data_IF_655531563004
#
_entry.id   IF_655531563004
#
_cell.length_a   1.000
_cell.length_b   1.000
_cell.length_c   1.000
_cell.angle_alpha   90.00
_cell.angle_beta   90.00
_cell.angle_gamma   90.00
#
_symmetry.space_group_name_H-M   'P 1'
#
loop_
_entity.id
_entity.type
_entity.pdbx_description
1 polymer ?
#
# COMPACT_ATOMS: atom_id res chain seq x y z
N UNK A 1 17.77 25.48 17.44
CA UNK A 1 16.75 26.08 16.64
C UNK A 1 17.32 25.57 15.10
N UNK A 2 18.53 26.65 15.02
CA UNK A 2 19.23 26.99 13.47
C UNK A 2 19.93 25.82 13.52
N UNK A 3 20.84 24.71 14.37
CA UNK A 3 21.45 24.05 14.26
C UNK A 3 20.97 22.61 13.24
N UNK A 4 19.80 22.59 14.22
CA UNK A 4 19.05 21.53 13.75
C UNK A 4 18.25 21.18 12.58
N UNK A 5 17.35 22.42 11.89
CA UNK A 5 17.31 22.97 10.57
C UNK A 5 18.65 22.70 9.45
N UNK A 6 19.54 23.21 10.10
CA UNK A 6 20.89 23.28 9.00
C UNK A 6 21.12 21.77 9.08
N UNK A 7 21.05 21.01 10.21
CA UNK A 7 21.86 19.59 9.97
C UNK A 7 20.55 18.81 9.50
N UNK A 8 19.36 19.28 9.39
CA UNK A 8 18.05 18.36 8.53
C UNK A 8 18.12 18.53 7.09
N UNK A 9 18.76 19.57 6.97
CA UNK A 9 18.89 20.15 5.75
C UNK A 9 19.72 19.76 4.67
N UNK A 10 21.13 18.91 5.61
CA UNK A 10 22.65 18.49 4.86
C UNK A 10 21.93 17.22 5.05
N UNK A 11 21.54 16.45 6.08
CA UNK A 11 21.06 15.16 5.83
C UNK A 11 19.98 14.67 4.93
N UNK A 12 19.16 15.60 4.49
CA UNK A 12 18.33 15.03 3.20
C UNK A 12 18.87 15.86 1.88
N UNK A 13 20.32 16.74 1.32
CA UNK A 13 20.80 17.06 0.78
C UNK A 13 21.44 15.81 0.18
N UNK A 14 21.86 14.91 1.32
CA UNK A 14 22.89 14.08 1.12
C UNK A 14 22.03 12.47 0.45
N UNK A 15 20.55 12.58 0.94
CA UNK A 15 19.66 11.46 0.37
C UNK A 15 19.48 11.93 -0.99
N UNK A 16 19.07 13.55 -1.13
CA UNK A 16 18.63 13.57 -2.29
C UNK A 16 19.96 13.01 -3.64
N UNK A 17 21.48 13.25 -2.91
CA UNK A 17 22.69 13.84 -3.98
C UNK A 17 22.57 11.97 -4.49
N UNK A 18 22.66 10.55 -3.21
CA UNK A 18 22.40 9.66 -3.34
C UNK A 18 21.79 8.94 -4.58
N UNK A 19 19.89 9.87 -4.34
CA UNK A 19 18.91 9.22 -5.03
C UNK A 19 19.07 9.04 -6.55
N UNK A 20 19.94 10.56 -6.72
CA UNK A 20 20.08 11.24 -8.14
C UNK A 20 21.42 10.31 -8.70
N UNK A 21 22.49 9.94 -8.19
CA UNK A 21 23.67 9.22 -8.34
C UNK A 21 23.40 7.74 -8.54
N UNK A 22 23.06 7.48 -7.65
CA UNK A 22 22.44 5.44 -7.04
C UNK A 22 22.02 5.23 -7.76
N UNK A 23 20.92 5.87 -8.11
CA UNK A 23 18.90 5.14 -8.06
C UNK A 23 18.58 4.87 -6.81
N UNK A 24 19.18 4.93 -5.67
CA UNK A 24 18.47 3.95 -4.46
C UNK A 24 18.56 5.14 -3.39
N UNK A 25 17.98 4.95 -2.39
CA UNK A 25 17.38 5.65 -1.64
C UNK A 25 18.75 5.25 -0.29
N UNK A 26 18.85 5.73 0.82
CA UNK A 26 18.94 5.20 1.69
C UNK A 26 17.76 4.85 3.03
N UNK A 27 18.10 3.39 2.51
CA UNK A 27 16.88 2.22 3.06
C UNK A 27 17.36 1.65 4.14
N UNK A 28 17.39 2.17 5.77
CA UNK A 28 18.31 1.43 6.92
C UNK A 28 17.08 1.00 7.57
N UNK A 29 15.75 0.15 6.37
CA UNK A 29 15.13 -0.48 7.27
C UNK A 29 14.20 -1.13 6.01
N UNK A 30 13.63 -2.11 5.61
CA UNK A 30 12.68 -2.42 4.59
C UNK A 30 11.31 -1.70 4.52
N UNK A 31 11.30 -0.81 5.59
CA UNK A 31 9.56 -0.01 5.47
C UNK A 31 10.15 1.05 4.70
N UNK A 32 11.47 1.24 4.41
CA UNK A 32 11.44 2.84 3.14
C UNK A 32 11.52 2.43 1.90
N UNK A 33 11.36 0.77 1.46
CA UNK A 33 11.34 0.09 0.13
C UNK A 33 10.05 -0.10 -0.23
N UNK A 34 9.25 0.19 0.97
CA UNK A 34 7.77 -0.48 0.45
C UNK A 34 7.15 1.27 0.57
N UNK A 35 7.78 2.32 1.91
CA UNK A 35 6.95 3.90 1.18
C UNK A 35 7.27 4.30 0.62
N UNK A 36 8.38 4.12 -0.49
CA UNK A 36 8.97 4.73 -1.84
C UNK A 36 7.63 4.59 -3.17
N UNK A 37 7.51 3.02 -2.71
CA UNK A 37 6.50 2.39 -4.12
C UNK A 37 5.07 2.87 -4.00
N UNK A 38 4.61 3.36 -2.59
CA UNK A 38 3.30 4.12 -2.23
C UNK A 38 3.28 5.06 -2.43
N UNK A 39 4.06 6.38 -2.45
CA UNK A 39 3.92 7.36 -2.71
C UNK A 39 3.39 7.85 -3.78
N UNK A 40 2.69 8.50 -4.34
CA UNK A 40 2.16 8.57 -6.20
C UNK A 40 3.06 9.92 -6.35
N UNK A 41 3.09 10.95 -5.48
CA UNK A 41 5.00 11.80 -5.54
C UNK A 41 6.10 10.66 -5.57
N UNK A 42 7.28 11.12 -6.59
CA UNK A 42 8.29 10.74 -6.41
C UNK A 42 8.98 11.42 -5.53
N UNK A 43 9.69 10.06 -4.48
CA UNK A 43 10.60 10.62 -3.06
C UNK A 43 11.33 11.76 -3.69
N UNK A 44 12.21 12.19 -4.50
CA UNK A 44 12.92 13.26 -4.76
C UNK A 44 12.19 14.34 -4.62
N UNK A 45 10.55 14.74 -4.91
CA UNK A 45 10.12 15.99 -4.81
C UNK A 45 9.37 15.95 -3.27
N UNK A 46 9.50 14.62 -2.60
CA UNK A 46 9.35 15.05 -1.11
C UNK A 46 10.25 15.70 -0.63
N UNK A 47 11.87 14.77 -0.54
CA UNK A 47 13.13 15.17 -0.50
C UNK A 47 13.11 16.89 -0.89
N UNK A 48 12.73 17.01 -1.90
CA UNK A 48 12.95 18.39 -2.05
C UNK A 48 12.10 19.41 -1.33
N UNK A 49 10.60 19.01 -1.43
CA UNK A 49 9.98 19.95 -0.42
C UNK A 49 10.52 19.98 0.97
N UNK A 50 11.00 19.04 2.03
CA UNK A 50 11.73 18.68 2.90
C UNK A 50 12.64 19.64 3.20
N UNK A 51 13.49 19.92 2.04
CA UNK A 51 14.82 20.30 1.80
C UNK A 51 14.49 21.98 1.61
N UNK A 52 13.38 22.56 1.26
CA UNK A 52 13.17 23.68 0.93
C UNK A 52 12.39 24.64 2.49
N UNK A 53 11.87 23.76 3.42
CA UNK A 53 11.29 23.51 4.13
C UNK A 53 11.91 24.04 5.16
N UNK A 54 12.83 23.26 5.90
CA UNK A 54 13.84 22.93 6.54
C UNK A 54 14.78 24.18 6.49
N UNK A 55 15.18 24.51 5.19
CA UNK A 55 15.62 25.99 4.89
C UNK A 55 15.32 27.73 4.57
N UNK A 56 14.30 27.17 4.65
CA UNK A 56 12.71 28.01 5.24
C UNK A 56 12.92 28.55 6.76
N UNK A 57 12.81 27.46 7.55
CA UNK A 57 12.90 27.55 8.82
C UNK A 57 14.31 28.05 9.43
N UNK A 58 15.46 27.79 8.34
CA UNK A 58 16.71 28.05 8.92
C UNK A 58 16.92 29.89 8.63
N UNK A 59 16.82 29.86 8.20
CA UNK A 59 16.27 31.41 7.16
C UNK A 59 15.60 31.98 8.42
N UNK A 60 14.03 31.81 8.45
CA UNK A 60 13.28 32.45 9.13
C UNK A 60 13.77 32.64 10.69
N UNK A 61 14.83 31.70 11.48
CA UNK A 61 15.16 31.70 12.71
C UNK A 61 16.30 32.74 12.44
N UNK A 62 17.26 32.91 11.54
CA UNK A 62 18.00 33.86 11.28
C UNK A 62 17.65 35.41 11.00
N UNK A 63 16.70 35.50 10.44
CA UNK A 63 16.17 36.30 10.34
C UNK A 63 15.28 37.04 11.89
N UNK A 64 14.88 36.88 12.20
CA UNK A 64 14.03 37.17 13.52
C UNK A 64 15.17 37.22 14.56
N UNK A 65 16.73 36.83 14.78
CA UNK A 65 17.04 37.03 15.83
C UNK A 65 17.75 38.36 15.55
N UNK A 66 18.24 39.07 14.18
CA UNK A 66 18.54 40.92 14.25
C UNK A 66 17.16 41.36 14.89
N UNK A 67 15.93 41.04 14.39
CA UNK A 67 14.75 41.85 14.46
C UNK A 67 14.12 41.95 15.54
N UNK A 68 13.22 43.30 16.30
CA UNK A 68 12.55 42.96 17.27
C UNK A 68 11.21 41.87 16.88
N UNK A 69 10.71 41.52 17.66
CA UNK A 69 9.62 40.27 17.38
C UNK A 69 8.20 40.93 16.65
N UNK A 70 8.20 40.77 15.48
CA UNK A 70 7.10 41.09 14.57
C UNK A 70 5.49 40.59 15.07
N UNK A 71 4.55 41.45 14.88
CA UNK A 71 3.37 41.26 15.78
C UNK A 71 2.52 39.75 14.72
N UNK A 72 2.91 39.02 13.91
CA UNK A 72 3.13 37.98 13.49
C UNK A 72 3.75 36.66 13.65
N UNK A 73 3.89 36.04 14.45
CA UNK A 73 5.23 34.90 13.90
C UNK A 73 4.88 33.79 13.38
N UNK A 74 5.66 34.23 12.09
CA UNK A 74 5.87 33.25 11.14
C UNK A 74 6.76 32.53 11.19
N UNK A 75 7.62 31.75 12.35
CA UNK A 75 8.19 30.82 12.66
C UNK A 75 7.28 29.91 13.50
N UNK A 76 6.60 30.45 14.28
CA UNK A 76 5.34 29.41 15.10
C UNK A 76 4.30 28.57 14.34
N UNK A 77 4.00 29.41 13.00
CA UNK A 77 3.68 29.46 12.10
C UNK A 77 3.58 27.89 11.16
N UNK A 78 5.20 28.38 10.51
CA UNK A 78 6.10 27.41 9.78
C UNK A 78 6.65 25.94 10.75
N UNK A 79 6.38 25.80 12.13
CA UNK A 79 6.70 24.80 12.48
C UNK A 79 5.31 23.85 12.64
N UNK A 80 4.10 24.63 12.78
CA UNK A 80 2.97 23.70 13.11
C UNK A 80 2.96 23.40 11.71
N UNK A 81 2.96 23.64 10.58
CA UNK A 81 2.79 23.81 8.89
C UNK A 81 3.62 22.54 9.04
N UNK A 82 4.63 22.32 9.27
CA UNK A 82 5.21 20.81 8.86
C UNK A 82 5.31 20.04 9.90
N UNK A 83 4.88 20.39 11.45
CA UNK A 83 4.42 19.26 12.26
C UNK A 83 2.68 18.53 11.77
N UNK A 84 1.60 19.42 10.83
CA UNK A 84 0.64 18.86 10.29
C UNK A 84 1.14 18.09 9.06
N UNK A 85 1.83 18.20 8.24
CA UNK A 85 2.47 17.70 7.18
C UNK A 85 3.50 16.06 7.82
N UNK A 86 4.07 16.19 8.62
CA UNK A 86 4.69 14.97 9.12
C UNK A 86 3.48 13.91 9.80
N UNK A 87 2.44 15.10 10.32
CA UNK A 87 1.34 14.29 10.92
C UNK A 87 0.41 13.43 9.93
N UNK A 88 0.17 14.05 9.00
CA UNK A 88 -0.39 13.31 7.82
C UNK A 88 0.62 12.06 7.25
N UNK A 89 2.13 11.98 7.11
CA UNK A 89 2.98 11.10 6.29
C UNK A 89 2.97 10.05 7.88
N UNK A 90 3.01 10.66 8.99
CA UNK A 90 3.32 9.95 9.78
C UNK A 90 1.86 8.49 9.93
N UNK A 91 0.80 8.96 10.05
CA UNK A 91 -0.46 8.65 9.81
C UNK A 91 -0.41 7.53 8.27
N UNK A 92 -0.16 8.08 7.55
CA UNK A 92 -0.10 7.58 6.37
C UNK A 92 0.69 5.92 6.74
N UNK A 93 1.70 5.93 6.90
CA UNK A 93 2.91 4.90 7.40
C UNK A 93 1.76 4.04 8.60
N UNK A 94 1.04 4.10 9.69
CA UNK A 94 0.73 3.67 10.14
C UNK A 94 -0.39 2.86 10.35
N UNK A 95 -1.31 3.72 9.38
CA UNK A 95 -2.47 3.05 8.63
C UNK A 95 -2.53 2.30 7.47
N UNK A 96 -1.71 3.06 6.73
CA UNK A 96 -2.19 2.65 5.42
C UNK A 96 -1.04 1.67 5.14
N UNK A 97 0.74 2.19 5.22
CA UNK A 97 1.43 1.35 4.90
C UNK A 97 1.69 0.00 6.18
N UNK A 98 0.98 0.46 6.80
CA UNK A 98 1.53 -0.76 8.45
C UNK A 98 3.20 -1.03 8.45
N UNK A 99 4.15 -0.03 8.14
CA UNK A 99 5.54 -0.41 8.04
C UNK A 99 6.08 1.35 8.22
N UNK A 100 6.93 1.33 9.30
CA UNK A 100 7.86 2.87 8.98
C UNK A 100 9.05 2.85 8.64
N UNK A 101 8.86 4.08 7.64
CA UNK A 101 10.40 4.28 6.87
C UNK A 101 11.19 5.13 8.40
N UNK A 102 12.33 4.38 8.53
CA UNK A 102 13.39 5.24 9.47
C UNK A 102 13.69 6.45 9.03
N UNK A 103 14.11 6.64 7.78
CA UNK A 103 14.68 8.15 7.37
C UNK A 103 13.08 9.26 7.58
N UNK A 104 12.08 8.53 7.09
CA UNK A 104 11.08 9.35 7.34
C UNK A 104 11.04 10.25 9.44
N UNK A 105 10.88 8.79 10.13
CA UNK A 105 10.52 8.83 11.45
C UNK A 105 12.08 9.99 11.99
N UNK A 106 13.30 9.76 11.32
CA UNK A 106 14.54 10.86 12.04
C UNK A 106 13.68 12.63 11.42
N UNK A 107 13.27 12.41 10.47
CA UNK A 107 12.66 13.84 9.81
C UNK A 107 11.49 14.26 10.45
N UNK A 108 10.87 13.77 10.79
CA UNK A 108 9.61 13.63 12.03
C UNK A 108 10.45 14.48 13.67
N UNK A 109 10.94 13.65 13.89
CA UNK A 109 11.87 13.88 14.95
C UNK A 109 12.39 14.79 15.06
N UNK A 110 13.25 15.49 13.95
CA UNK A 110 13.63 16.99 13.64
C UNK A 110 12.71 17.83 13.71
N UNK A 111 11.38 17.65 13.30
CA UNK A 111 10.22 18.38 13.47
C UNK A 111 9.67 18.67 14.98
N UNK A 112 9.22 17.83 15.60
CA UNK A 112 9.08 17.80 16.58
C UNK A 112 9.97 18.32 17.42
N UNK A 113 11.10 18.20 17.44
CA UNK A 113 12.51 18.49 18.26
C UNK A 113 12.14 20.60 17.75
N UNK A 114 12.21 20.63 16.94
CA UNK A 114 12.32 22.07 16.73
C UNK A 114 10.80 22.83 17.24
N UNK A 115 9.72 22.06 17.35
CA UNK A 115 8.38 22.52 17.80
C UNK A 115 8.94 22.63 19.91
N UNK A 116 9.41 21.92 20.25
CA UNK A 116 9.59 21.49 21.34
C UNK A 116 10.86 22.44 21.84
N UNK A 117 11.74 22.91 21.15
CA UNK A 117 12.83 24.25 21.44
C UNK A 117 12.29 25.36 21.12
N UNK A 118 10.87 25.91 20.54
CA UNK A 118 10.49 26.94 20.34
C UNK A 118 9.74 27.77 21.51
N UNK A 119 9.14 26.37 22.04
CA UNK A 119 8.49 26.28 23.41
C UNK A 119 7.56 25.53 23.78
N UNK A 120 7.01 25.69 25.03
CA UNK A 120 5.64 25.20 26.25
C UNK A 120 4.31 25.37 25.07
N UNK A 121 4.26 26.27 24.51
CA UNK A 121 3.17 27.41 24.18
C UNK A 121 3.06 26.33 22.55
N UNK A 122 3.83 26.37 22.47
CA UNK A 122 3.46 25.75 20.99
C UNK A 122 3.42 24.40 20.50
N UNK A 123 3.61 23.59 21.79
CA UNK A 123 3.24 22.53 22.40
C UNK A 123 1.62 22.03 22.56
N UNK A 124 1.30 23.16 23.11
CA UNK A 124 -0.10 23.31 23.12
C UNK A 124 -1.08 23.51 22.11
N UNK A 125 -0.29 23.63 21.29
CA UNK A 125 -1.47 23.43 19.93
C UNK A 125 -0.49 22.43 18.84
N UNK A 126 0.62 22.04 19.19
CA UNK A 126 0.65 20.86 18.39
C UNK A 126 0.31 19.28 18.47
N UNK A 127 0.37 19.45 19.50
CA UNK A 127 -0.44 17.83 20.16
C UNK A 127 -1.56 18.22 19.83
N UNK A 128 -2.34 19.06 20.16
CA UNK A 128 -4.13 18.65 19.66
C UNK A 128 -4.24 18.56 17.85
N UNK A 129 -2.94 19.19 17.44
CA UNK A 129 -3.01 19.22 16.07
C UNK A 129 -2.49 17.84 15.55
N UNK A 130 -1.69 17.39 16.03
CA UNK A 130 -1.21 15.99 15.41
C UNK A 130 -2.17 15.10 15.89
N UNK A 131 -2.59 15.31 17.10
CA UNK A 131 -3.82 14.23 17.28
C UNK A 131 -5.17 14.16 16.47
N UNK A 132 -5.18 15.38 16.02
CA UNK A 132 -6.06 15.59 15.59
C UNK A 132 -6.51 14.94 13.74
N UNK A 133 -4.73 15.05 13.45
CA UNK A 133 -5.08 14.49 11.98
C UNK A 133 -4.70 12.65 12.63
N UNK A 134 -4.11 12.40 12.84
CA UNK A 134 -4.14 11.03 13.60
C UNK A 134 -5.57 10.19 13.78
N UNK A 135 -6.29 11.08 14.33
CA UNK A 135 -8.32 11.07 14.79
C UNK A 135 -8.49 10.97 13.08
N UNK A 136 -8.40 12.05 12.35
CA UNK A 136 -8.59 12.04 11.00
C UNK A 136 -8.49 10.79 10.21
N UNK A 137 -7.58 9.94 10.56
CA UNK A 137 -6.62 8.74 9.50
C UNK A 137 -7.66 7.41 10.34
N UNK A 138 -8.16 7.96 11.59
CA UNK A 138 -8.69 6.85 11.93
C UNK A 138 -10.04 6.59 11.61
N UNK A 139 -10.81 7.26 11.06
CA UNK A 139 -12.23 7.99 10.94
C UNK A 139 -12.73 7.22 9.08
N UNK A 140 -11.15 7.70 8.32
CA UNK A 140 -11.24 7.53 6.86
C UNK A 140 -10.89 5.92 6.91
N UNK A 141 -11.87 5.25 6.05
CA UNK A 141 -11.54 4.02 5.63
C UNK A 141 -10.72 3.63 4.24
N UNK A 142 -9.60 3.42 3.99
CA UNK A 142 -8.92 3.43 2.95
C UNK A 142 -9.13 2.46 2.49
N UNK A 143 -9.76 1.22 2.87
CA UNK A 143 -9.81 -0.06 2.04
C UNK A 143 -9.87 0.13 0.20
N UNK A 144 -11.22 -0.03 -0.30
CA UNK A 144 -11.50 -0.65 -1.60
C UNK A 144 -11.02 0.93 -2.42
N UNK A 145 -10.79 2.09 -1.88
CA UNK A 145 -11.11 3.38 -2.22
C UNK A 145 -9.51 3.52 -3.09
N UNK A 146 -8.49 2.69 -2.34
CA UNK A 146 -7.25 3.07 -3.05
C UNK A 146 -6.88 2.39 -4.29
N UNK A 147 -7.93 1.07 -4.32
CA UNK A 147 -7.70 0.16 -5.97
C UNK A 147 -8.23 1.42 -6.74
N UNK A 148 -9.54 1.87 -6.69
CA UNK A 148 -9.70 2.77 -7.55
C UNK A 148 -9.05 3.94 -7.97
N UNK A 149 -8.75 4.34 -6.81
CA UNK A 149 -7.55 5.54 -7.22
C UNK A 149 -6.50 5.46 -7.93
N UNK A 150 -5.90 4.20 -8.15
CA UNK A 150 -4.87 3.84 -8.58
C UNK A 150 -4.45 3.36 -10.23
N UNK A 151 -5.70 3.22 -10.60
CA UNK A 151 -5.77 2.45 -11.98
C UNK A 151 -5.53 1.08 -12.15
N UNK A 152 -4.94 0.63 -10.88
CA UNK A 152 -4.61 -0.65 -10.91
C UNK A 152 -5.81 -1.40 -10.79
N UNK A 153 -5.78 -2.19 -11.56
CA UNK A 153 -6.82 -3.62 -11.39
C UNK A 153 -6.10 -4.57 -10.70
N UNK A 154 -6.71 -5.18 -9.73
CA UNK A 154 -6.39 -6.52 -9.55
C UNK A 154 -5.45 -7.24 -9.99
N UNK A 155 -5.92 -7.02 -11.70
CA UNK A 155 -5.12 -8.31 -12.34
C UNK A 155 -3.32 -7.77 -13.10
N UNK A 156 -3.44 -6.45 -12.68
CA UNK A 156 -1.73 -6.16 -12.61
C UNK A 156 -1.09 -7.17 -11.11
N UNK A 157 -1.69 -7.51 -10.62
CA UNK A 157 -1.02 -8.50 -9.46
C UNK A 157 -0.49 -9.95 -9.98
N UNK A 158 -1.65 -10.53 -10.96
CA UNK A 158 -1.55 -11.70 -11.37
C UNK A 158 -0.62 -11.96 -12.22
N UNK A 159 0.23 -12.94 -11.77
CA UNK A 159 1.56 -13.35 -12.77
C UNK A 159 0.81 -14.35 -13.99
N UNK A 160 0.22 -14.80 -13.60
CA UNK A 160 -0.66 -16.05 -14.46
C UNK A 160 -2.43 -16.23 -14.15
N UNK A 161 -2.96 -16.44 -15.55
CA UNK A 161 -4.22 -16.69 -15.72
C UNK A 161 -4.51 -17.88 -16.03
N UNK A 162 -5.66 -18.61 -15.25
CA UNK A 162 -5.87 -19.77 -16.21
C UNK A 162 -7.61 -19.68 -16.49
N UNK A 163 -7.90 -19.95 -17.51
CA UNK A 163 -9.08 -19.64 -17.96
C UNK A 163 -9.76 -21.12 -18.66
N UNK A 164 -11.14 -21.58 -17.54
CA UNK A 164 -12.01 -23.15 -17.53
C UNK A 164 -13.12 -23.04 -18.63
N UNK A 165 -13.81 -21.88 -18.28
CA UNK A 165 -14.91 -21.66 -19.33
C UNK A 165 -15.74 -20.36 -19.20
N UNK A 166 -16.32 -19.79 -20.54
CA UNK A 166 -17.33 -18.90 -20.27
C UNK A 166 -18.32 -19.08 -20.09
N UNK A 167 -19.22 -17.99 -19.19
CA UNK A 167 -19.40 -17.44 -18.34
C UNK A 167 -18.37 -18.01 -17.26
N UNK A 168 -17.40 -17.24 -16.47
CA UNK A 168 -16.60 -17.81 -15.31
C UNK A 168 -16.63 -16.64 -13.97
N UNK A 169 -16.79 -17.11 -12.82
CA UNK A 169 -16.33 -16.79 -11.24
C UNK A 169 -14.91 -15.68 -11.83
N UNK A 170 -14.12 -14.84 -11.48
CA UNK A 170 -13.32 -14.36 -11.50
C UNK A 170 -12.65 -14.62 -9.77
N UNK A 171 -11.21 -15.62 -9.65
CA UNK A 171 -11.13 -15.86 -8.51
C UNK A 171 -9.64 -15.63 -8.88
N UNK A 172 -9.01 -14.65 -7.59
CA UNK A 172 -7.48 -14.60 -6.95
C UNK A 172 -6.93 -14.65 -5.89
N UNK A 173 -5.96 -15.61 -6.39
CA UNK A 173 -5.54 -16.56 -5.15
C UNK A 173 -3.97 -15.94 -5.08
N UNK A 174 -3.71 -15.46 -3.69
CA UNK A 174 -2.96 -14.84 -3.24
C UNK A 174 -2.06 -15.74 -2.52
N UNK A 175 -0.55 -16.05 -3.08
CA UNK A 175 0.66 -17.45 -1.84
C UNK A 175 1.45 -17.29 -2.50
N UNK A 176 2.45 -17.74 -1.79
CA UNK A 176 3.98 -17.65 -1.50
C UNK A 176 4.47 -19.07 -1.93
N UNK A 177 5.80 -18.99 -2.60
CA UNK A 177 6.56 -20.18 -2.54
C UNK A 177 6.59 -20.92 -1.76
N UNK A 178 6.76 -20.58 -0.76
CA UNK A 178 7.97 -21.02 0.58
C UNK A 178 6.48 -21.93 1.12
N UNK A 179 5.18 -21.30 0.83
CA UNK A 179 4.25 -22.09 1.75
C UNK A 179 3.57 -23.20 1.59
N UNK A 180 3.92 -24.32 2.50
CA UNK A 180 3.22 -25.62 2.28
C UNK A 180 1.67 -25.86 1.87
N UNK A 181 1.04 -25.18 2.92
CA UNK A 181 -0.72 -24.98 2.55
C UNK A 181 -0.78 -24.53 1.14
N UNK A 182 -0.45 -23.09 0.41
CA UNK A 182 -0.22 -23.27 -0.64
C UNK A 182 0.09 -24.08 -1.72
N UNK A 183 0.79 -24.78 -1.94
CA UNK A 183 1.01 -25.95 -2.96
C UNK A 183 0.09 -27.25 -2.88
N UNK A 184 -0.96 -27.35 -1.64
CA UNK A 184 -1.60 -28.20 -1.37
C UNK A 184 -3.08 -27.17 -2.48
N UNK A 185 -3.37 -26.19 -2.11
CA UNK A 185 -4.54 -24.85 -2.70
C UNK A 185 -3.57 -25.46 -4.31
N UNK A 186 -2.83 -24.80 -4.50
CA UNK A 186 -2.31 -24.83 -6.33
C UNK A 186 -2.53 -26.71 -6.85
N UNK A 187 -2.55 -27.67 -6.55
CA UNK A 187 -2.57 -29.07 -6.91
C UNK A 187 -4.43 -28.82 -6.77
N UNK A 188 -5.48 -28.38 -6.02
CA UNK A 188 -6.36 -28.59 -6.16
C UNK A 188 -7.11 -27.51 -7.25
N UNK A 189 -6.20 -26.59 -7.64
CA UNK A 189 -6.66 -25.45 -8.74
C UNK A 189 -6.07 -26.08 -9.90
N UNK A 190 -5.20 -26.91 -10.26
CA UNK A 190 -4.91 -27.71 -11.24
C UNK A 190 -5.96 -28.23 -12.38
N UNK A 191 -7.06 -28.55 -11.96
CA UNK A 191 -8.26 -29.13 -12.70
C UNK A 191 -9.40 -27.99 -12.71
N UNK A 192 -10.03 -27.88 -13.87
CA UNK A 192 -10.60 -26.65 -14.55
C UNK A 192 -12.04 -27.04 -15.33
N UNK A 193 -13.14 -26.60 -14.60
CA UNK A 193 -14.24 -26.58 -15.23
C UNK A 193 -15.06 -25.33 -15.05
N UNK A 194 -15.27 -24.41 -13.80
CA UNK A 194 -16.15 -23.46 -14.35
C UNK A 194 -15.60 -21.84 -13.69
N UNK A 195 -14.32 -21.63 -13.73
CA UNK A 195 -14.01 -20.61 -12.63
C UNK A 195 -12.86 -19.93 -13.49
N UNK A 196 -12.55 -18.51 -13.36
CA UNK A 196 -11.40 -18.10 -13.77
C UNK A 196 -10.44 -17.84 -12.95
N UNK A 197 -9.16 -18.52 -12.52
CA UNK A 197 -8.23 -18.42 -11.42
C UNK A 197 -7.06 -17.37 -12.05
N UNK A 198 -7.17 -16.61 -10.98
CA UNK A 198 -5.88 -15.57 -11.08
C UNK A 198 -5.00 -15.88 -10.26
N UNK A 199 -3.20 -16.22 -10.45
CA UNK A 199 -2.36 -16.40 -9.52
C UNK A 199 -1.94 -15.06 -8.96
N UNK A 200 -2.10 -14.33 -7.78
CA UNK A 200 -0.97 -13.63 -6.84
C UNK A 200 0.25 -14.00 -6.20
N UNK A 201 1.17 -13.89 -6.87
CA UNK A 201 2.05 -14.73 -5.74
C UNK A 201 2.47 -13.27 -4.71
N UNK A 202 2.87 -13.25 -3.62
CA UNK A 202 3.50 -12.42 -2.77
C UNK A 202 5.20 -12.28 -2.65
N UNK A 203 5.62 -13.46 -3.62
CA UNK A 203 6.96 -13.65 -3.44
C UNK A 203 7.83 -13.38 -5.12
N UNK A 204 8.29 -12.65 -5.47
CA UNK A 204 9.20 -13.04 -6.91
C UNK A 204 9.38 -14.00 -7.65
N UNK A 205 8.20 -15.11 -8.02
CA UNK A 205 8.59 -16.66 -8.89
C UNK A 205 8.73 -15.83 -10.61
N UNK A 206 9.28 -16.99 -11.00
CA UNK A 206 9.62 -16.73 -12.20
C UNK A 206 8.53 -17.17 -13.65
N UNK A 207 7.93 -18.62 -12.89
CA UNK A 207 7.05 -19.70 -13.60
C UNK A 207 6.05 -19.93 -12.54
N UNK A 208 5.03 -20.88 -13.08
CA UNK A 208 4.20 -22.06 -11.94
C UNK A 208 4.22 -22.77 -12.86
N UNK A 209 4.62 -24.52 -12.10
CA UNK A 209 4.34 -25.72 -12.63
C UNK A 209 2.62 -25.73 -12.85
N UNK A 210 1.76 -24.94 -13.41
CA UNK A 210 0.62 -25.46 -14.03
C UNK A 210 0.24 -25.34 -15.70
N UNK A 211 -0.19 -26.26 -16.20
CA UNK A 211 -0.21 -26.47 -17.33
C UNK A 211 -1.36 -25.59 -17.87
N UNK A 212 -1.19 -25.41 -19.11
CA UNK A 212 -2.35 -24.10 -19.61
C UNK A 212 -2.68 -22.62 -19.34
N UNK A 213 -1.40 -21.61 -18.67
CA UNK A 213 -1.23 -20.58 -18.17
C UNK A 213 -1.09 -19.55 -19.15
N UNK A 214 -2.04 -18.87 -18.91
CA UNK A 214 -2.04 -17.10 -19.60
C UNK A 214 -0.88 -16.37 -18.91
N UNK A 215 0.45 -16.22 -18.97
CA UNK A 215 1.30 -15.39 -18.73
C UNK A 215 0.73 -13.84 -18.48
N UNK A 216 0.86 -13.18 -17.35
CA UNK A 216 1.17 -11.27 -17.57
C UNK A 216 2.47 -10.89 -17.77
N UNK A 217 2.69 -10.29 -18.39
CA UNK A 217 3.93 -9.49 -19.01
C UNK A 217 3.94 -8.08 -17.55
N UNK A 218 3.33 -7.78 -17.02
CA UNK A 218 3.16 -6.54 -16.43
C UNK A 218 2.76 -6.78 -14.50
N UNK A 219 3.00 -8.41 -14.22
CA UNK A 219 2.97 -8.79 -12.86
C UNK A 219 4.16 -7.77 -11.68
N UNK A 220 3.46 -7.28 -10.70
CA UNK A 220 4.24 -6.89 -9.81
C UNK A 220 3.90 -6.88 -8.45
N UNK A 221 4.52 -8.02 -7.32
CA UNK A 221 4.09 -9.06 -6.38
C UNK A 221 4.09 -7.85 -5.18
N UNK A 222 4.60 -6.38 -5.51
CA UNK A 222 4.77 -5.83 -4.66
C UNK A 222 2.87 -5.26 -4.55
N UNK A 223 2.20 -5.18 -4.99
CA UNK A 223 0.71 -4.98 -5.30
C UNK A 223 0.23 -5.77 -4.28
N UNK A 224 0.15 -7.25 -4.58
CA UNK A 224 -0.26 -8.40 -3.84
C UNK A 224 -0.22 -8.06 -2.35
N UNK A 225 0.90 -7.67 -2.11
CA UNK A 225 1.24 -7.43 -0.17
C UNK A 225 0.65 -6.72 0.06
N UNK A 226 0.00 -5.12 -0.70
CA UNK A 226 -0.70 -4.12 -0.50
C UNK A 226 -2.31 -4.46 -0.27
N UNK A 227 -2.85 -5.20 -1.55
CA UNK A 227 -3.80 -5.73 -1.39
C UNK A 227 -4.14 -6.37 0.52
N UNK A 228 -3.55 -7.22 0.67
CA UNK A 228 -3.53 -7.85 1.61
C UNK A 228 -3.49 -7.35 2.95
N UNK A 229 -2.46 -6.42 2.70
CA UNK A 229 -2.42 -5.50 3.92
C UNK A 229 -3.55 -4.45 3.98
N UNK A 230 -4.17 -3.74 2.98
CA UNK A 230 -5.22 -2.83 3.20
C UNK A 230 -6.30 -3.48 3.91
N UNK A 231 -6.90 -5.15 3.61
CA UNK A 231 -7.29 -5.46 4.03
C UNK A 231 -7.39 -6.69 5.30
N UNK A 232 -5.92 -5.97 5.94
CA UNK A 232 -5.58 -6.42 7.21
C UNK A 232 -5.65 -7.90 7.11
N UNK A 233 -5.06 -8.63 5.85
CA UNK A 233 -4.86 -10.62 6.04
C UNK A 233 -3.36 -10.22 6.05
N UNK A 234 -2.69 -11.21 7.02
CA UNK A 234 -1.67 -11.00 7.43
C UNK A 234 -1.23 -12.78 7.00
N UNK A 235 -2.05 -13.45 6.76
CA UNK A 235 -1.74 -14.81 6.61
C UNK A 235 -2.12 -15.26 4.86
N UNK A 236 -1.31 -16.43 4.31
CA UNK A 236 -1.51 -17.00 3.19
C UNK A 236 -1.82 -18.40 3.51
N UNK A 237 -2.50 -19.64 2.58
CA UNK A 237 -2.98 -18.73 1.34
C UNK A 237 -4.27 -18.08 1.83
N UNK A 238 -4.66 -17.32 0.60
CA UNK A 238 -6.06 -16.28 0.60
C UNK A 238 -6.74 -16.70 -0.95
N UNK A 239 -8.17 -16.80 -1.09
CA UNK A 239 -8.98 -16.67 -2.00
C UNK A 239 -10.01 -15.68 -1.97
N UNK A 240 -9.86 -14.77 -2.95
CA UNK A 240 -10.24 -13.75 -3.51
C UNK A 240 -11.53 -13.58 -4.11
N UNK A 241 -12.78 -13.65 -3.97
CA UNK A 241 -13.82 -13.78 -5.10
C UNK A 241 -14.70 -12.87 -5.14
N UNK A 242 -14.32 -12.24 -6.27
CA UNK A 242 -15.35 -10.98 -7.08
C UNK A 242 -16.89 -11.61 -7.22
N UNK A 243 -17.91 -10.48 -6.28
CA UNK A 243 -19.03 -11.23 -6.65
C UNK A 243 -19.69 -9.41 -7.07
N UNK A 244 -21.22 -9.72 -7.85
CA UNK A 244 -21.81 -8.27 -7.85
C UNK A 244 -21.78 -7.65 -6.70
N UNK A 245 -22.19 -7.94 -5.68
CA UNK A 245 -22.43 -7.24 -4.15
C UNK A 245 -21.24 -6.79 -3.79
N UNK A 246 -19.89 -6.97 -4.01
CA UNK A 246 -18.10 -7.01 -3.11
C UNK A 246 -17.75 -7.74 -3.40
N UNK A 247 -16.48 -7.80 -2.83
CA UNK A 247 -15.16 -8.63 -2.38
C UNK A 247 -15.48 -9.47 -1.53
N UNK A 248 -14.94 -10.88 -1.72
CA UNK A 248 -15.33 -11.49 -0.45
C UNK A 248 -13.81 -12.47 0.03
N UNK A 249 -13.41 -12.61 1.07
CA UNK A 249 -11.66 -12.99 1.01
C UNK A 249 -11.98 -14.64 2.02
N UNK A 250 -11.59 -15.67 1.66
CA UNK A 250 -11.85 -17.11 2.09
C UNK A 250 -10.02 -17.04 2.23
N UNK A 251 -10.12 -17.77 3.82
CA UNK A 251 -8.46 -17.69 4.40
C UNK A 251 -8.58 -19.22 4.54
N UNK A 252 -7.01 -19.70 4.36
CA UNK A 252 -6.67 -20.95 4.93
C UNK A 252 -7.10 -21.99 4.07
N UNK A 253 -6.39 -23.37 3.51
CA UNK A 253 -6.34 -24.37 2.67
C UNK A 253 -7.36 -24.54 2.45
N UNK A 254 -7.81 -25.62 3.71
CA UNK A 254 -9.26 -26.09 3.98
C UNK A 254 -10.54 -25.38 3.06
N UNK A 255 -10.79 -23.83 3.52
CA UNK A 255 -11.82 -23.17 3.16
C UNK A 255 -11.83 -23.11 2.17
N UNK A 256 -10.54 -22.48 1.33
CA UNK A 256 -10.47 -22.51 -0.05
C UNK A 256 -10.88 -23.52 -0.82
N UNK A 257 -10.11 -24.87 -0.45
CA UNK A 257 -10.50 -26.11 -1.06
C UNK A 257 -11.88 -26.23 -0.90
N UNK A 258 -12.66 -26.33 -0.12
CA UNK A 258 -14.13 -26.42 0.19
C UNK A 258 -14.94 -25.61 -0.54
N UNK A 259 -14.56 -24.12 -0.35
CA UNK A 259 -15.34 -23.38 -1.63
C UNK A 259 -15.05 -23.77 -3.12
N UNK A 260 -14.26 -24.14 -3.72
CA UNK A 260 -13.59 -24.15 -5.10
C UNK A 260 -14.25 -25.43 -5.29
N UNK A 261 -14.42 -26.52 -4.66
CA UNK A 261 -15.22 -28.00 -4.77
C UNK A 261 -16.72 -27.48 -4.79
N UNK A 262 -17.26 -26.73 -4.41
CA UNK A 262 -18.68 -26.24 -4.43
C UNK A 262 -18.66 -25.72 -5.57
N UNK A 263 -18.69 -24.72 -5.47
CA UNK A 263 -18.03 -23.53 -6.26
C UNK A 263 -17.58 -23.55 -7.97
N UNK A 264 -16.86 -23.94 -8.17
CA UNK A 264 -16.17 -24.56 -9.43
C UNK A 264 -16.04 -25.78 -10.20
N UNK A 265 -16.63 -26.89 -9.07
CA UNK A 265 -16.68 -28.45 -9.71
C UNK A 265 -18.01 -28.89 -9.95
N UNK A 266 -18.78 -28.20 -9.48
CA UNK A 266 -20.39 -28.75 -9.91
C UNK A 266 -20.98 -28.53 -11.03
N UNK A 267 -21.19 -29.60 -11.57
CA UNK A 267 -21.97 -29.86 -12.79
C UNK A 267 -23.36 -28.82 -12.42
N UNK A 268 -23.52 -28.37 -13.34
CA UNK A 268 -24.99 -27.55 -13.32
C UNK A 268 -25.77 -28.62 -14.10
N UNK A 269 -27.03 -29.26 -13.74
CA UNK A 269 -27.80 -29.83 -14.06
C UNK A 269 -28.49 -29.45 -15.69
N UNK A 270 -28.30 -30.20 -16.46
CA UNK A 270 -28.22 -29.78 -18.46
C UNK A 270 -29.53 -29.92 -18.06
N UNK A 271 -30.29 -28.43 -18.12
CA UNK A 271 -31.71 -28.57 -18.69
C UNK A 271 -31.93 -29.16 -20.19
N UNK A 272 -32.12 -30.40 -19.95
CA UNK A 272 -32.68 -30.76 -21.35
C UNK A 272 -33.85 -30.57 -21.51
N UNK A 273 -33.65 -29.58 -22.60
CA UNK A 273 -35.13 -28.89 -23.03
C UNK A 273 -35.24 -30.16 -24.24
N UNK A 274 -36.36 -30.76 -23.81
CA UNK A 274 -37.23 -31.69 -23.91
C UNK A 274 -37.91 -31.56 -25.88
N UNK A 275 -37.19 -31.49 -26.91
CA UNK A 275 -37.44 -30.94 -28.26
C UNK A 275 -38.44 -32.01 -28.88
N UNK A 276 -39.12 -33.34 -28.36
CA UNK A 276 -40.01 -34.70 -28.69
C UNK A 276 -41.14 -34.52 -28.51
N UNK A 277 -41.65 -32.99 -28.49
CA UNK A 277 -43.49 -32.76 -28.77
C UNK A 277 -43.77 -31.58 -29.87
N UNK A 278 -43.10 -31.39 -30.79
CA UNK A 278 -43.36 -31.05 -32.19
C UNK A 278 -42.89 -31.75 -33.20
N UNK A 279 -43.72 -32.82 -33.40
CA UNK A 279 -43.83 -33.56 -33.96
C UNK A 279 -45.02 -34.72 -34.79
N UNK A 280 -46.35 -34.20 -35.50
CA UNK A 280 -47.11 -35.41 -35.52
C UNK A 280 -47.93 -34.37 -36.27
N UNK A 281 -48.15 -34.87 -37.62
CA UNK A 281 -48.79 -34.32 -38.43
C UNK A 281 -50.11 -34.02 -39.11
#
# INVERSE_FOLDING_TARGET
>A
MQWIALLACGFIAVQMAMIIFSGKSLCLNDGCGIAEKLTTVAPLYLNLSGFVYFLAVFCACRWFRTRPLPAFDWLRLLLLIGLAVEGVLVSYQVFVIHTLCSYCLIIFSCIVLLNILYGRQQLFLGIPLFLAVLAAFTILNFGPALLTLQNQTLASGTIAVKKCALPSKQLYFFFSSDCPHCKNVLKALENCNSCEFHFNPVDKIKSLSIPELEYSRTYNPALNRLILSLVKIQTIPVLLVQNPDGLTFIKGEESIISFISQACFREEPQLYLDSSLYNAP
#
